data_IF_618472128745
#
_entry.id   IF_618472128745
#
_cell.length_a   1.000
_cell.length_b   1.000
_cell.length_c   1.000
_cell.angle_alpha   90.00
_cell.angle_beta   90.00
_cell.angle_gamma   90.00
#
_symmetry.space_group_name_H-M   'P 1'
#
loop_
_entity.id
_entity.type
_entity.pdbx_description
1 polymer ?
#
# COMPACT_ATOMS: atom_id res chain seq x y z
N UNK A 1 21.63 6.71 -0.17
CA UNK A 1 23.36 6.24 -0.67
C UNK A 1 23.82 5.46 -0.57
N UNK A 2 24.70 5.11 0.93
CA UNK A 2 25.49 3.89 1.10
C UNK A 2 25.03 2.57 0.95
N UNK A 3 23.38 2.08 1.43
CA UNK A 3 22.82 1.01 0.79
C UNK A 3 22.59 0.49 -0.68
N UNK A 4 22.38 1.70 -1.90
CA UNK A 4 22.55 1.52 -2.84
C UNK A 4 23.74 1.44 -3.12
N UNK A 5 24.72 1.98 -2.79
CA UNK A 5 26.31 1.75 -3.17
C UNK A 5 26.63 0.27 -2.83
N UNK A 6 26.20 -0.47 -2.13
CA UNK A 6 26.72 -1.70 -1.51
C UNK A 6 25.90 -2.47 -2.40
N UNK A 7 24.64 -2.16 -2.66
CA UNK A 7 24.03 -2.66 -3.63
C UNK A 7 24.65 -3.52 -5.23
N UNK A 8 24.54 -2.57 -5.12
CA UNK A 8 25.52 -2.32 -6.86
C UNK A 8 26.89 -2.99 -6.60
N UNK A 9 27.96 -2.69 -5.59
CA UNK A 9 29.21 -3.79 -5.53
C UNK A 9 29.00 -4.86 -5.29
N UNK A 10 27.66 -5.07 -4.89
CA UNK A 10 27.11 -7.11 -5.01
C UNK A 10 26.71 -7.61 -6.03
N UNK A 11 26.54 -6.79 -6.83
CA UNK A 11 25.49 -7.23 -8.36
C UNK A 11 26.31 -7.11 -9.01
N UNK A 12 27.42 -6.23 -8.77
CA UNK A 12 28.36 -5.93 -10.37
C UNK A 12 29.64 -6.65 -10.11
N UNK A 13 30.16 -6.83 -8.82
CA UNK A 13 31.53 -7.27 -8.77
C UNK A 13 32.83 -6.01 -8.57
N UNK A 14 31.62 -4.92 -8.87
CA UNK A 14 32.82 -4.27 -9.35
C UNK A 14 33.29 -3.01 -7.87
N UNK A 15 34.32 -2.00 -7.63
CA UNK A 15 34.99 -1.24 -6.38
C UNK A 15 34.42 -0.15 -7.27
N UNK A 16 32.69 0.71 -6.61
CA UNK A 16 32.97 2.31 -7.20
C UNK A 16 34.17 3.06 -7.38
N UNK A 17 34.91 2.79 -6.87
CA UNK A 17 36.04 3.94 -6.34
C UNK A 17 37.24 3.09 -7.30
N UNK A 18 37.62 2.13 -7.97
CA UNK A 18 38.30 1.52 -8.86
C UNK A 18 37.93 1.27 -10.16
N UNK A 19 36.75 0.58 -10.70
CA UNK A 19 36.66 -0.08 -11.93
C UNK A 19 35.62 0.41 -12.69
N UNK A 20 35.11 1.53 -12.34
CA UNK A 20 33.93 2.17 -13.38
C UNK A 20 33.85 3.81 -13.37
N UNK A 21 33.64 4.41 -14.63
CA UNK A 21 33.62 5.45 -14.99
C UNK A 21 32.53 5.94 -14.08
N UNK A 22 32.38 7.29 -13.61
CA UNK A 22 30.97 7.75 -12.82
C UNK A 22 29.26 7.64 -13.46
N UNK A 23 30.09 7.46 -14.79
CA UNK A 23 29.04 7.65 -16.40
C UNK A 23 27.92 5.86 -16.19
N UNK A 24 28.74 5.00 -15.85
CA UNK A 24 28.18 3.71 -15.67
C UNK A 24 27.45 3.34 -14.31
N UNK A 25 27.58 3.73 -13.41
CA UNK A 25 27.00 4.10 -11.85
C UNK A 25 25.66 5.11 -11.68
N UNK A 26 26.37 6.21 -12.59
CA UNK A 26 25.01 6.63 -12.82
C UNK A 26 23.68 6.20 -13.71
N UNK A 27 24.16 5.65 -14.22
CA UNK A 27 23.55 4.79 -15.67
C UNK A 27 22.74 3.44 -14.97
N UNK A 28 23.36 3.06 -13.70
CA UNK A 28 22.65 1.75 -13.12
C UNK A 28 21.55 2.26 -11.86
N UNK A 29 22.43 3.31 -11.62
CA UNK A 29 21.01 4.09 -10.56
C UNK A 29 19.78 4.61 -11.31
N UNK A 30 20.13 5.07 -12.27
CA UNK A 30 18.98 5.98 -12.68
C UNK A 30 17.85 4.51 -13.39
N UNK A 31 18.70 3.57 -13.89
CA UNK A 31 17.85 2.30 -14.57
C UNK A 31 17.20 1.80 -12.65
N UNK A 32 17.70 1.48 -11.64
CA UNK A 32 17.40 1.16 -10.28
C UNK A 32 15.95 1.95 -9.34
N UNK A 33 16.44 3.10 -10.18
CA UNK A 33 15.16 4.30 -9.22
C UNK A 33 14.15 3.81 -10.37
N UNK A 34 14.46 3.91 -11.36
CA UNK A 34 13.47 3.74 -12.41
C UNK A 34 12.29 2.09 -12.17
N UNK A 35 12.84 1.27 -11.83
CA UNK A 35 12.48 -0.04 -11.44
C UNK A 35 11.76 -0.02 -10.43
N UNK A 36 12.28 0.60 -9.04
CA UNK A 36 11.65 1.08 -7.82
C UNK A 36 10.21 2.20 -7.77
N UNK A 37 10.34 2.57 -8.34
CA UNK A 37 8.96 3.83 -8.84
C UNK A 37 8.04 2.75 -9.92
N UNK A 38 8.15 1.81 -11.23
CA UNK A 38 7.49 0.90 -11.55
C UNK A 38 6.72 0.15 -10.77
N UNK A 39 7.74 -0.54 -9.25
CA UNK A 39 7.31 -1.29 -8.63
C UNK A 39 6.31 -0.44 -7.92
N UNK A 40 6.48 0.70 -7.21
CA UNK A 40 6.26 0.98 -6.35
C UNK A 40 4.56 1.72 -7.08
N UNK A 41 4.39 2.17 -8.18
CA UNK A 41 3.47 2.33 -9.18
C UNK A 41 2.52 1.02 -9.90
N UNK A 42 3.13 0.44 -9.54
CA UNK A 42 2.66 -1.13 -9.76
C UNK A 42 1.38 -1.37 -8.41
N UNK A 43 1.97 -1.62 -7.51
CA UNK A 43 1.36 -1.87 -5.71
C UNK A 43 0.14 -0.77 -5.34
N UNK A 44 0.77 0.04 -5.73
CA UNK A 44 -0.52 1.83 -5.83
C UNK A 44 -1.45 1.04 -6.78
N UNK A 45 -0.95 1.29 -7.73
CA UNK A 45 -2.65 0.90 -8.87
C UNK A 45 -3.04 -0.71 -8.12
N UNK A 46 -2.64 -1.43 -7.72
CA UNK A 46 -3.54 -2.99 -7.34
C UNK A 46 -4.18 -2.53 -6.09
N UNK A 47 -3.71 -1.78 -5.31
CA UNK A 47 -3.95 -1.45 -4.21
C UNK A 47 -5.51 -0.64 -4.58
N UNK A 48 -5.54 0.64 -5.51
CA UNK A 48 -6.71 1.11 -5.90
C UNK A 48 -7.48 0.24 -6.67
N UNK A 49 -7.30 -0.67 -7.06
CA UNK A 49 -8.50 -1.35 -7.64
C UNK A 49 -9.20 -2.30 -6.39
N UNK A 50 -8.25 -3.06 -5.67
CA UNK A 50 -8.83 -3.62 -4.62
C UNK A 50 -9.74 -2.84 -3.83
N UNK A 51 -9.28 -1.48 -3.36
CA UNK A 51 -10.38 -0.28 -2.91
C UNK A 51 -11.58 -0.18 -3.55
N UNK A 52 -11.47 -0.77 -5.00
CA UNK A 52 -12.53 0.19 -5.76
C UNK A 52 -13.60 -1.55 -6.15
N UNK A 53 -13.14 -2.48 -5.76
CA UNK A 53 -13.45 -3.81 -5.66
C UNK A 53 -14.96 -4.39 -4.64
N UNK A 54 -14.33 -3.71 -3.47
CA UNK A 54 -14.15 -3.46 -2.26
C UNK A 54 -15.88 -2.76 -1.79
N UNK A 55 -15.35 -1.33 -2.07
CA UNK A 55 -16.26 -0.60 -2.22
C UNK A 55 -17.76 -1.04 -3.01
N UNK A 56 -17.48 -1.43 -4.04
CA UNK A 56 -18.38 -1.71 -4.96
C UNK A 56 -19.14 -3.46 -4.56
N UNK A 57 -18.35 -4.18 -4.11
CA UNK A 57 -18.86 -5.39 -2.90
C UNK A 57 -20.11 -4.88 -1.65
N UNK A 58 -19.21 -3.58 -0.63
CA UNK A 58 -20.37 -2.80 0.19
C UNK A 58 -21.18 -2.45 -0.02
N UNK A 59 -21.22 -1.75 -1.61
CA UNK A 59 -22.42 -0.77 -1.98
C UNK A 59 -23.45 -2.26 -2.32
N UNK A 60 -23.07 -3.02 -2.95
CA UNK A 60 -24.23 -4.24 -3.36
C UNK A 60 -24.62 -5.01 -1.92
N UNK A 61 -23.73 -5.29 -1.03
CA UNK A 61 -24.07 -5.40 0.74
C UNK A 61 -25.50 -5.50 1.16
N UNK A 62 -24.90 -3.91 0.76
CA UNK A 62 -25.50 -2.65 2.07
C UNK A 62 -25.85 -1.29 1.12
N UNK A 63 -27.09 -1.53 0.18
CA UNK A 63 -27.53 -0.51 -0.48
C UNK A 63 -28.19 0.57 0.12
N UNK A 64 -28.32 0.44 1.17
CA UNK A 64 -28.97 1.83 2.07
C UNK A 64 -27.82 2.29 3.02
N UNK A 65 -27.48 3.02 2.28
CA UNK A 65 -26.36 3.61 3.37
C UNK A 65 -26.60 4.78 4.19
N UNK A 66 -26.65 4.88 5.42
CA UNK A 66 -27.03 6.21 6.44
C UNK A 66 -26.93 7.54 5.79
N UNK A 67 -27.97 8.17 6.11
CA UNK A 67 -28.00 9.84 5.72
C UNK A 67 -27.10 10.77 6.81
N UNK A 68 -27.20 10.03 8.47
CA UNK A 68 -26.60 10.60 9.26
C UNK A 68 -24.88 10.75 9.47
N UNK A 69 -23.87 11.46 9.84
CA UNK A 69 -22.77 11.65 9.34
C UNK A 69 -22.32 10.54 10.54
N UNK A 70 -22.52 10.87 11.75
CA UNK A 70 -22.52 10.02 12.96
C UNK A 70 -22.28 8.58 12.79
N UNK A 71 -23.73 8.33 12.14
CA UNK A 71 -23.63 6.73 11.86
C UNK A 71 -22.51 6.62 10.42
N UNK A 72 -22.73 7.45 9.87
CA UNK A 72 -21.36 6.86 8.88
C UNK A 72 -20.08 6.74 8.84
N UNK A 73 -19.69 7.52 9.95
CA UNK A 73 -18.62 7.47 10.64
C UNK A 73 -17.97 6.46 11.72
N UNK A 74 -19.24 5.89 12.53
CA UNK A 74 -19.06 4.74 13.05
C UNK A 74 -18.64 3.49 12.36
N UNK A 75 -19.40 3.28 11.27
CA UNK A 75 -19.24 2.27 9.60
C UNK A 75 -17.52 2.29 9.84
N UNK A 76 -16.73 3.57 9.42
CA UNK A 76 -15.67 4.08 9.01
C UNK A 76 -15.16 3.66 10.20
N UNK A 77 -15.39 4.36 11.21
CA UNK A 77 -14.59 3.16 12.68
C UNK A 77 -14.42 2.06 13.14
N UNK A 78 -15.52 1.14 12.67
CA UNK A 78 -15.51 -0.23 12.64
C UNK A 78 -14.25 -1.04 12.18
N UNK A 79 -14.39 -0.36 10.82
CA UNK A 79 -13.19 -1.45 9.97
C UNK A 79 -11.50 -0.95 10.38
N UNK A 80 -11.83 0.82 10.72
CA UNK A 80 -10.42 1.20 11.43
C UNK A 80 -10.07 0.59 12.88
N UNK A 81 -10.96 -0.12 13.46
CA UNK A 81 -11.04 -0.72 14.31
C UNK A 81 -10.81 -2.46 14.30
N UNK A 82 -11.19 -2.91 13.30
CA UNK A 82 -10.84 -3.94 12.76
C UNK A 82 -9.05 -4.34 11.71
N UNK A 83 -8.65 -2.87 11.49
CA UNK A 83 -7.09 -2.79 10.78
C UNK A 83 -6.62 -3.23 12.20
N UNK A 84 -6.83 -2.38 13.57
CA UNK A 84 -5.66 -2.13 14.54
C UNK A 84 -6.17 -4.07 15.35
N UNK A 85 -7.02 -4.14 15.22
CA UNK A 85 -7.10 -5.88 15.50
C UNK A 85 -6.33 -6.98 14.85
N UNK A 86 -6.69 -6.55 13.44
CA UNK A 86 -5.65 -7.73 12.83
C UNK A 86 -3.84 -7.04 12.86
N UNK A 87 -3.71 -6.06 13.01
CA UNK A 87 -2.07 -5.80 13.06
C UNK A 87 -1.63 -6.45 14.45
N UNK A 88 -2.88 -6.27 15.57
CA UNK A 88 -1.89 -7.08 16.85
C UNK A 88 -2.11 -8.07 16.46
N UNK A 89 -3.25 -9.31 15.99
CA UNK A 89 -3.52 -10.56 15.65
C UNK A 89 -1.80 -10.76 14.65
N UNK A 90 -1.35 -9.80 14.33
CA UNK A 90 -0.07 -10.22 13.19
C UNK A 90 1.07 -10.91 14.33
N UNK A 91 1.07 -9.18 15.27
CA UNK A 91 2.29 -9.12 16.03
C UNK A 91 2.28 -10.44 17.27
N UNK A 92 0.99 -10.79 18.00
CA UNK A 92 1.01 -10.97 19.13
C UNK A 92 0.54 -12.64 19.11
N UNK A 93 -0.33 -13.05 17.97
CA UNK A 93 -0.76 -14.58 17.77
C UNK A 93 -0.57 -14.90 16.64
N UNK A 94 -1.19 -15.68 15.52
CA UNK A 94 -1.11 -16.23 14.48
C UNK A 94 -2.08 -15.42 13.17
N UNK A 95 -2.17 -14.41 13.47
CA UNK A 95 -2.12 -13.48 12.54
C UNK A 95 -1.73 -13.20 11.42
N UNK A 96 -1.93 -13.30 9.95
CA UNK A 96 -1.51 -12.63 8.69
C UNK A 96 -1.58 -11.30 8.13
N UNK A 97 -0.42 -11.12 7.42
CA UNK A 97 -0.33 -9.74 6.82
C UNK A 97 -1.21 -9.40 6.03
N UNK A 98 -2.14 -10.32 5.14
CA UNK A 98 -2.81 -10.73 4.45
C UNK A 98 -4.25 -10.33 5.08
N UNK A 99 -4.49 -10.56 6.22
CA UNK A 99 -5.37 -10.03 7.10
C UNK A 99 -5.43 -8.26 7.03
N UNK A 100 -3.68 -8.35 7.74
CA UNK A 100 -3.83 -6.48 7.31
C UNK A 100 -4.37 -5.84 6.58
N UNK A 101 -3.60 -5.77 5.37
CA UNK A 101 -4.14 -5.47 3.49
C UNK A 101 -5.51 -5.64 3.37
N UNK A 102 -5.80 -7.05 4.13
CA UNK A 102 -7.50 -7.14 3.73
C UNK A 102 -8.50 -6.06 4.51
N UNK A 103 -7.65 -5.83 5.87
CA UNK A 103 -8.60 -4.96 6.59
C UNK A 103 -8.58 -3.32 6.11
N UNK A 104 -7.02 -3.21 6.02
CA UNK A 104 -7.00 -1.65 5.54
C UNK A 104 -7.66 -1.37 4.21
N UNK A 105 -7.76 -2.50 3.21
CA UNK A 105 -8.36 -2.08 1.64
C UNK A 105 -9.94 -2.05 1.96
N UNK A 106 -10.60 -2.61 3.12
CA UNK A 106 -11.93 -2.54 3.65
C UNK A 106 -12.30 -0.74 4.13
N UNK A 107 -11.37 -0.63 5.06
CA UNK A 107 -11.33 0.60 5.77
C UNK A 107 -10.92 1.73 4.82
N UNK A 108 -10.49 1.76 3.65
CA UNK A 108 -10.14 3.05 2.56
C UNK A 108 -11.17 2.57 1.66
N UNK A 109 -12.06 1.78 1.81
CA UNK A 109 -13.40 1.35 0.51
C UNK A 109 -14.02 3.01 1.68
N UNK A 110 -14.42 2.36 2.64
CA UNK A 110 -15.14 3.07 3.46
C UNK A 110 -15.18 4.79 4.10
N UNK A 111 -14.15 4.85 3.66
CA UNK A 111 -13.64 6.43 4.02
C UNK A 111 -13.98 6.55 2.34
N UNK A 112 -13.68 6.06 1.08
CA UNK A 112 -14.27 6.32 -0.34
C UNK A 112 -15.74 6.39 -0.21
N UNK A 113 -16.21 5.71 0.30
CA UNK A 113 -17.69 5.62 0.66
C UNK A 113 -17.94 6.84 1.36
N UNK A 114 -17.92 6.88 2.07
CA UNK A 114 -18.47 7.92 3.51
C UNK A 114 -18.24 9.40 2.59
N UNK A 115 -17.35 9.95 1.87
CA UNK A 115 -16.48 11.14 1.06
C UNK A 115 -17.50 11.01 -0.27
N UNK A 116 -17.94 10.14 -1.02
CA UNK A 116 -19.10 9.85 -2.05
C UNK A 116 -20.14 10.17 -1.33
N UNK A 117 -20.90 9.83 -0.48
CA UNK A 117 -21.66 10.32 0.11
C UNK A 117 -21.80 11.62 0.52
N UNK A 118 -21.30 12.44 0.50
CA UNK A 118 -20.84 13.75 0.77
C UNK A 118 -21.26 15.05 -0.44
N UNK A 119 -20.82 14.04 -1.54
CA UNK A 119 -21.05 15.25 -2.83
C UNK A 119 -22.61 14.75 -3.56
#
# INVERSE_FOLDING_TARGET
MKELKAKFQKQTGSNIATDFTNSSYEKWLETELIQYQKKENYYKREFLKEVANELHSAEKKHPKYPKCDFKKLAILSEEAGEVAKAVLHYHYENGSLEDIKTELTQTAAMCMRMYNSLL
#
